data_IF_365398263712
#
_entry.id   IF_365398263712
#
_cell.length_a   1.000
_cell.length_b   1.000
_cell.length_c   1.000
_cell.angle_alpha   90.00
_cell.angle_beta   90.00
_cell.angle_gamma   90.00
#
_symmetry.space_group_name_H-M   'P 1'
#
loop_
_entity.id
_entity.type
_entity.pdbx_description
1 polymer ?
#
# COMPACT_ATOMS: atom_id res chain seq x y z
N UNK A 1 52.63 2.44 -44.05
CA UNK A 1 52.53 2.75 -42.78
C UNK A 1 50.39 2.97 -42.67
N UNK A 2 50.65 2.04 -42.16
CA UNK A 2 49.14 2.19 -41.40
C UNK A 2 48.74 2.46 -39.99
N UNK A 3 48.33 3.90 -40.22
CA UNK A 3 47.82 4.26 -38.79
C UNK A 3 46.52 3.99 -38.31
N UNK A 4 46.51 2.97 -37.07
CA UNK A 4 45.40 2.92 -36.58
C UNK A 4 44.98 3.89 -35.66
N UNK A 5 43.89 4.47 -36.14
CA UNK A 5 43.54 5.39 -34.65
C UNK A 5 42.35 4.50 -33.87
N UNK A 6 42.68 3.81 -32.87
CA UNK A 6 42.04 3.00 -31.95
C UNK A 6 41.04 4.16 -31.22
N UNK A 7 40.21 4.95 -31.97
CA UNK A 7 39.17 5.82 -31.30
C UNK A 7 38.99 4.78 -30.06
N UNK A 8 39.19 5.33 -28.85
CA UNK A 8 38.09 4.80 -27.92
C UNK A 8 36.95 5.47 -27.40
N UNK A 9 35.97 4.93 -27.87
CA UNK A 9 34.51 5.03 -27.44
C UNK A 9 34.89 5.38 -25.46
N UNK A 10 34.95 5.90 -24.79
CA UNK A 10 34.49 5.97 -23.72
C UNK A 10 33.30 6.12 -23.39
N UNK A 11 32.61 4.79 -23.37
CA UNK A 11 31.00 5.22 -23.11
C UNK A 11 30.85 5.85 -21.30
N UNK A 12 30.74 6.95 -21.52
CA UNK A 12 30.37 7.02 -20.06
C UNK A 12 29.11 6.40 -19.77
N UNK A 13 28.67 5.65 -18.86
CA UNK A 13 28.00 5.01 -18.42
C UNK A 13 27.35 6.29 -17.03
N UNK A 14 26.42 7.30 -17.77
CA UNK A 14 25.34 8.18 -16.69
C UNK A 14 25.36 6.51 -15.78
N UNK A 15 25.64 6.64 -14.54
CA UNK A 15 24.73 6.19 -13.57
C UNK A 15 23.49 7.24 -13.16
N UNK A 16 22.67 7.33 -14.14
CA UNK A 16 21.74 7.84 -13.74
C UNK A 16 20.84 7.55 -12.20
N UNK A 17 21.34 7.80 -11.29
CA UNK A 17 20.74 7.29 -9.84
C UNK A 17 19.15 7.60 -9.79
N UNK A 18 18.30 6.45 -10.37
CA UNK A 18 17.13 6.88 -10.47
C UNK A 18 16.95 6.79 -8.65
N UNK A 19 15.44 7.71 -8.44
CA UNK A 19 15.53 8.60 -6.99
C UNK A 19 14.87 7.16 -7.05
N UNK A 20 14.57 6.74 -5.58
CA UNK A 20 14.29 5.76 -4.91
C UNK A 20 13.10 5.74 -5.09
N UNK A 21 12.05 5.13 -6.12
CA UNK A 21 10.92 5.30 -6.41
C UNK A 21 10.09 4.28 -5.32
N UNK A 22 8.87 4.63 -4.56
CA UNK A 22 8.34 3.56 -3.32
C UNK A 22 8.05 2.47 -4.81
N UNK A 23 8.27 1.24 -4.25
CA UNK A 23 7.80 0.09 -4.80
C UNK A 23 6.64 -0.48 -4.47
N UNK A 24 5.69 -0.81 -5.18
CA UNK A 24 4.50 -1.44 -4.43
C UNK A 24 4.34 -2.67 -5.79
N UNK A 25 3.98 -4.07 -5.00
CA UNK A 25 3.70 -5.36 -5.82
C UNK A 25 2.98 -5.79 -5.03
N UNK A 26 1.51 -6.08 -5.43
CA UNK A 26 0.43 -6.71 -4.88
C UNK A 26 -0.19 -7.71 -5.47
N UNK A 27 -0.25 -9.04 -5.07
CA UNK A 27 -1.00 -10.25 -6.41
C UNK A 27 -2.37 -10.37 -5.14
N UNK A 28 -3.09 -10.39 -5.75
CA UNK A 28 -4.58 -11.21 -4.97
C UNK A 28 -5.37 -12.34 -5.66
N UNK A 29 -5.11 -13.53 -5.13
CA UNK A 29 -5.57 -14.64 -5.70
C UNK A 29 -6.17 -15.42 -4.79
N UNK A 30 -7.67 -15.71 -5.22
CA UNK A 30 -8.14 -17.18 -3.94
C UNK A 30 -8.52 -16.37 -2.65
N UNK A 31 -8.43 -15.22 -2.50
CA UNK A 31 -8.64 -15.03 -0.88
C UNK A 31 -7.19 -14.70 -0.67
N UNK A 32 -6.22 -15.10 -0.89
CA UNK A 32 -4.89 -14.71 -0.44
C UNK A 32 -3.60 -13.68 -1.25
N UNK A 33 -3.28 -13.16 -0.14
CA UNK A 33 -2.69 -11.87 -0.68
C UNK A 33 -0.36 -11.68 -0.73
N UNK A 34 0.07 -11.38 -1.75
CA UNK A 34 1.13 -11.31 -1.53
C UNK A 34 1.67 -10.01 -1.49
N UNK A 35 1.86 -9.28 -0.75
CA UNK A 35 2.42 -7.89 -0.96
C UNK A 35 3.92 -8.07 -0.50
N UNK A 36 4.75 -6.87 -1.53
CA UNK A 36 6.19 -6.75 -1.81
C UNK A 36 6.40 -5.26 -2.04
N UNK A 37 6.24 -4.49 -0.74
CA UNK A 37 6.68 -2.78 -0.63
C UNK A 37 7.76 -2.93 0.07
N UNK A 38 8.51 -1.41 -0.82
CA UNK A 38 10.08 -0.83 -0.22
C UNK A 38 9.60 0.50 -0.45
N UNK A 39 9.67 0.93 0.60
CA UNK A 39 10.02 2.42 1.00
C UNK A 39 8.74 2.77 0.75
N UNK A 40 7.73 2.41 0.48
CA UNK A 40 6.33 2.90 0.75
C UNK A 40 5.47 3.28 1.64
N UNK A 41 4.34 4.50 1.47
CA UNK A 41 3.28 4.61 2.42
C UNK A 41 2.20 3.88 2.46
N UNK A 42 1.57 3.92 3.87
CA UNK A 42 0.32 2.98 3.69
C UNK A 42 -0.55 3.45 2.53
N UNK A 43 -0.49 4.73 2.63
CA UNK A 43 -1.63 5.17 1.41
C UNK A 43 -1.19 4.53 -0.12
N UNK A 44 0.00 4.69 -0.05
CA UNK A 44 0.86 4.10 -1.34
C UNK A 44 0.46 2.70 -1.71
N UNK A 45 0.53 1.90 -0.66
CA UNK A 45 0.11 0.29 -0.45
C UNK A 45 -1.32 0.19 -0.66
N UNK A 46 -2.22 0.93 -0.12
CA UNK A 46 -3.74 0.79 -0.35
C UNK A 46 -4.19 1.66 -1.72
N UNK A 47 -3.52 2.06 -1.87
CA UNK A 47 -3.70 2.64 -3.39
C UNK A 47 -3.55 1.41 -4.84
N UNK A 48 -2.86 0.68 -4.40
CA UNK A 48 -2.07 -0.17 -5.13
C UNK A 48 -2.92 -1.42 -5.10
N UNK A 49 -3.21 -1.43 -3.78
CA UNK A 49 -4.62 -2.70 -3.18
C UNK A 49 -6.10 -2.45 -4.03
N UNK A 50 -6.38 -1.31 -3.99
CA UNK A 50 -7.63 -0.28 -4.51
C UNK A 50 -7.75 -0.72 -6.13
N UNK A 51 -6.55 -1.21 -7.06
CA UNK A 51 -6.47 -1.07 -8.13
C UNK A 51 -6.24 -2.78 -8.50
N UNK A 52 -5.59 -2.92 -7.87
CA UNK A 52 -5.72 -4.63 -8.20
C UNK A 52 -6.17 -5.38 -7.54
N UNK A 53 -7.39 -5.44 -6.27
CA UNK A 53 -8.45 -5.79 -5.68
C UNK A 53 -9.80 -5.11 -6.28
N UNK A 54 -9.68 -4.55 -6.74
CA UNK A 54 -10.90 -3.67 -7.09
C UNK A 54 -11.86 -3.36 -6.47
N UNK A 55 -11.21 -2.73 -5.20
CA UNK A 55 -11.35 -2.17 -3.90
C UNK A 55 -12.31 -0.88 -4.13
N UNK A 56 -12.59 -0.18 -3.85
CA UNK A 56 -13.42 1.41 -3.18
C UNK A 56 -12.67 1.64 -1.68
N UNK A 57 -11.64 1.98 -1.43
CA UNK A 57 -10.90 2.42 -0.48
C UNK A 57 -11.36 3.93 0.00
N UNK A 58 -12.44 4.28 0.97
CA UNK A 58 -13.19 5.95 0.97
C UNK A 58 -11.90 6.48 2.76
N UNK A 59 -11.60 7.58 2.59
CA UNK A 59 -10.79 8.31 3.42
C UNK A 59 -9.08 7.67 3.02
N UNK A 60 -9.29 7.32 2.02
CA UNK A 60 -7.72 7.03 2.22
C UNK A 60 -6.40 8.55 2.35
N UNK A 61 -6.98 9.08 1.70
CA UNK A 61 -6.36 10.52 1.90
C UNK A 61 -5.99 11.28 3.09
N UNK A 62 -6.53 10.28 4.16
CA UNK A 62 -6.76 10.52 5.83
C UNK A 62 -5.43 9.78 6.21
N UNK A 63 -5.10 8.75 5.63
CA UNK A 63 -4.04 8.54 5.99
C UNK A 63 -2.56 8.95 6.12
N UNK A 64 -1.87 9.10 6.81
CA UNK A 64 -0.16 9.52 7.54
C UNK A 64 0.63 8.52 7.54
N UNK A 65 1.66 8.98 7.01
CA UNK A 65 2.85 7.76 8.25
C UNK A 65 4.05 8.22 6.97
N UNK A 66 5.33 7.58 7.81
CA UNK A 66 6.44 7.70 7.08
C UNK A 66 6.16 6.35 6.02
N UNK A 67 7.19 6.50 5.04
CA UNK A 67 7.47 5.15 4.76
C UNK A 67 7.51 3.96 4.73
N UNK A 68 7.63 2.98 4.48
CA UNK A 68 8.09 1.53 4.97
C UNK A 68 7.92 0.74 4.07
N UNK A 69 8.80 -0.49 4.50
CA UNK A 69 8.79 -2.07 4.02
C UNK A 69 8.09 -2.92 4.66
N UNK A 70 7.43 -3.66 2.97
CA UNK A 70 6.39 -4.73 4.02
C UNK A 70 6.88 -5.75 3.11
N UNK A 71 7.20 -7.05 3.63
CA UNK A 71 6.53 -8.62 2.76
C UNK A 71 5.77 -9.46 3.23
N UNK A 72 4.57 -9.78 2.55
CA UNK A 72 3.90 -10.60 2.99
C UNK A 72 3.46 -11.15 1.96
N UNK A 73 4.07 -12.71 1.83
CA UNK A 73 3.80 -14.18 1.22
C UNK A 73 2.63 -14.79 1.56
N UNK A 74 1.68 -15.05 0.33
CA UNK A 74 0.75 -15.72 0.57
C UNK A 74 -0.25 -16.07 1.48
N UNK A 75 -0.48 -14.80 2.15
CA UNK A 75 -1.47 -14.87 3.70
C UNK A 75 -2.89 -14.38 3.14
N UNK A 76 -3.80 -14.73 4.06
CA UNK A 76 -5.06 -14.34 3.96
C UNK A 76 -5.20 -13.14 3.73
N UNK A 77 -6.57 -12.65 3.14
CA UNK A 77 -6.53 -11.36 2.88
C UNK A 77 -6.87 -10.33 3.72
N UNK A 78 -7.32 -10.91 5.21
CA UNK A 78 -8.10 -10.74 6.64
C UNK A 78 -6.60 -10.47 6.85
N UNK A 79 -5.30 -11.10 7.38
CA UNK A 79 -4.03 -10.88 7.79
C UNK A 79 -3.21 -9.25 6.92
N UNK A 80 -3.69 -9.80 5.75
CA UNK A 80 -2.89 -8.60 5.13
C UNK A 80 -3.16 -7.57 5.07
N UNK A 81 -4.88 -7.22 5.11
CA UNK A 81 -5.16 -5.97 5.54
C UNK A 81 -4.95 -5.53 7.12
N UNK A 82 -5.12 -6.40 8.09
CA UNK A 82 -4.75 -5.85 9.44
C UNK A 82 -3.71 -5.31 9.66
N UNK A 83 -2.22 -6.18 9.03
CA UNK A 83 -1.51 -5.93 8.99
C UNK A 83 -0.79 -4.33 8.01
N UNK A 84 -1.13 -4.15 6.92
CA UNK A 84 -1.29 -2.94 6.32
C UNK A 84 -1.66 -1.72 6.91
N UNK A 85 -2.87 -2.25 7.73
CA UNK A 85 -3.62 -0.87 8.01
C UNK A 85 -3.54 -0.56 9.66
N UNK A 86 -2.14 -1.22 10.08
CA UNK A 86 -1.85 -0.68 11.70
C UNK A 86 -2.41 0.18 11.65
N UNK A 87 -1.46 1.53 11.30
CA UNK A 87 -1.57 2.80 11.36
C UNK A 87 -2.78 3.81 11.24
N UNK A 88 -3.65 2.95 10.92
CA UNK A 88 -4.75 3.47 11.20
C UNK A 88 -5.95 3.29 12.28
N UNK A 89 -6.33 4.02 12.47
CA UNK A 89 -7.39 3.63 13.57
C UNK A 89 -8.11 2.50 14.12
N UNK A 90 -8.65 2.30 13.07
CA UNK A 90 -9.64 1.15 12.72
C UNK A 90 -10.17 1.32 10.94
N UNK A 91 -10.75 0.07 10.49
CA UNK A 91 -11.03 0.26 9.08
C UNK A 91 -12.75 -0.85 9.23
N UNK A 92 -13.80 -0.50 8.42
CA UNK A 92 -14.71 -1.60 7.93
C UNK A 92 -14.63 -1.96 6.68
N UNK A 93 -14.81 -3.20 6.58
CA UNK A 93 -14.98 -3.93 5.28
C UNK A 93 -16.00 -4.65 5.01
N UNK A 94 -16.67 -4.14 3.84
CA UNK A 94 -17.63 -4.94 3.39
C UNK A 94 -17.52 -5.78 2.29
N UNK A 95 -17.80 -6.57 2.70
CA UNK A 95 -17.97 -7.84 1.39
C UNK A 95 -18.46 -7.84 0.24
N UNK A 96 -17.62 -8.22 -0.71
CA UNK A 96 -18.33 -8.11 -2.17
C UNK A 96 -19.29 -9.35 -2.70
N UNK A 97 -20.41 -8.89 -3.19
CA UNK A 97 -21.72 -9.63 -3.29
C UNK A 97 -21.42 -10.89 -4.04
N UNK A 98 -20.58 -10.69 -4.73
CA UNK A 98 -20.37 -11.54 -5.92
C UNK A 98 -18.78 -12.22 -5.88
N UNK A 99 -18.02 -13.15 -5.12
CA UNK A 99 -16.64 -13.13 -5.39
C UNK A 99 -16.25 -13.43 -6.72
N UNK A 100 -15.14 -12.76 -6.82
CA UNK A 100 -13.78 -11.99 -7.80
C UNK A 100 -12.45 -13.00 -7.97
N UNK A 101 -12.21 -13.91 -9.02
CA UNK A 101 -11.32 -14.96 -8.60
C UNK A 101 -9.73 -13.89 -8.52
N UNK A 102 -9.55 -12.95 -9.26
CA UNK A 102 -8.77 -12.41 -8.49
C UNK A 102 -8.10 -10.74 -7.91
N UNK A 103 -9.62 -10.64 -7.67
CA UNK A 103 -9.70 -9.80 -6.83
C UNK A 103 -9.86 -10.00 -5.61
N UNK A 104 -10.34 -8.29 -4.66
CA UNK A 104 -10.56 -8.86 -2.73
C UNK A 104 -11.88 -8.90 -3.02
N UNK A 105 -11.58 -10.04 -1.60
CA UNK A 105 -13.08 -10.21 -1.20
C UNK A 105 -13.99 -9.14 -1.09
N UNK A 106 -13.40 -8.13 -0.88
CA UNK A 106 -14.09 -6.73 -0.22
C UNK A 106 -14.31 -5.92 -1.11
N UNK A 107 -15.61 -5.65 -1.53
CA UNK A 107 -16.24 -4.36 -2.35
C UNK A 107 -15.50 -3.04 -1.95
N UNK A 108 -15.90 -2.54 -0.76
CA UNK A 108 -15.50 -1.66 0.03
C UNK A 108 -14.77 -1.75 1.39
N UNK A 109 -13.58 -0.68 1.55
CA UNK A 109 -13.15 -0.68 2.70
C UNK A 109 -13.29 1.06 3.30
N UNK A 110 -13.45 0.95 4.57
CA UNK A 110 -13.96 2.60 5.21
C UNK A 110 -12.82 2.61 5.95
N UNK A 111 -11.72 3.18 6.10
CA UNK A 111 -11.05 3.65 6.70
C UNK A 111 -10.98 4.60 7.60
N UNK A 112 -10.87 4.69 8.79
CA UNK A 112 -11.21 5.29 10.27
C UNK A 112 -9.94 6.10 10.68
N UNK A 113 -10.09 7.31 10.50
CA UNK A 113 -8.94 8.30 10.57
C UNK A 113 -8.60 8.06 11.98
N UNK A 114 -6.75 8.16 11.62
CA UNK A 114 -6.22 8.03 12.90
C UNK A 114 -6.25 9.89 13.53
N UNK A 115 -7.10 9.61 14.91
CA UNK A 115 -7.09 10.94 15.53
C UNK A 115 -5.92 11.25 16.00
N UNK A 116 -4.79 11.52 15.32
CA UNK A 116 -3.07 11.74 15.77
C UNK A 116 -3.86 12.93 17.03
N UNK A 117 -4.07 12.36 18.58
CA UNK A 117 -4.53 13.48 19.29
C UNK A 117 -5.71 13.83 19.88
N UNK A 118 -6.88 13.58 19.66
CA UNK A 118 -8.16 13.94 20.26
C UNK A 118 -8.54 12.70 20.56
N UNK A 119 -8.46 12.30 21.74
CA UNK A 119 -9.67 11.82 22.62
C UNK A 119 -10.77 12.51 23.23
N UNK A 120 -11.35 12.84 22.23
CA UNK A 120 -12.77 13.40 22.35
C UNK A 120 -13.52 12.23 23.23
N UNK A 121 -13.18 11.95 24.38
CA UNK A 121 -13.70 11.16 24.83
C UNK A 121 -15.53 11.94 25.33
N UNK A 122 -16.59 11.12 24.94
CA UNK A 122 -17.97 11.22 25.03
C UNK A 122 -18.01 11.82 26.31
N UNK A 123 -18.21 12.85 26.75
CA UNK A 123 -18.23 13.62 28.60
C UNK A 123 -19.45 12.77 28.79
N UNK A 124 -19.45 11.81 29.46
CA UNK A 124 -20.66 11.04 30.29
C UNK A 124 -21.58 12.06 30.54
N UNK A 125 -23.14 12.26 30.30
CA UNK A 125 -23.36 13.07 31.16
C UNK A 125 -23.40 12.86 32.73
N UNK A 126 -23.07 14.46 33.27
CA UNK A 126 -22.91 13.93 34.77
C UNK A 126 -24.38 13.68 35.19
N UNK A 127 -24.23 12.82 35.98
CA UNK A 127 -25.37 12.25 36.84
C UNK A 127 -26.38 13.56 37.34
N UNK A 128 -27.46 13.32 37.87
CA UNK A 128 -28.05 14.86 37.64
C UNK A 128 -28.42 14.85 39.66
#
# INVERSE_FOLDING_TARGET
>A
MRLHVLGLIVAAMALAGTPASAQVRITIADGRVTVSAKDATTRQILTEWARVGQTRIVNLDRLSGAPLSLELTDVPETQALETVLRAASGYLAAPRARELPNASRYDRIFLLASSSGSTARPSAPAPP
#
